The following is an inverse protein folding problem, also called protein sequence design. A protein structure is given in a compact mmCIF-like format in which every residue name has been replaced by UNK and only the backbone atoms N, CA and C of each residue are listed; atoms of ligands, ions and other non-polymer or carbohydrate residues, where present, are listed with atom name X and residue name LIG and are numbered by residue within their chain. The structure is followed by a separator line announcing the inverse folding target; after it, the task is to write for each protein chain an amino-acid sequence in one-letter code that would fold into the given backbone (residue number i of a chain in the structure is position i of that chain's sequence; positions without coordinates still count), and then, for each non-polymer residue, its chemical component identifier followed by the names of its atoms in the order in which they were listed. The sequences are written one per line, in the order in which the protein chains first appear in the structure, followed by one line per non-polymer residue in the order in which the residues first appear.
data_IF_003460916705
#
_entry.id   IF_003460916705
#
_cell.length_a   1.000
_cell.length_b   1.000
_cell.length_c   1.000
_cell.angle_alpha   90.00
_cell.angle_beta   90.00
_cell.angle_gamma   90.00
#
_symmetry.space_group_name_H-M   'P 1'
#
loop_
_entity.id
_entity.type
_entity.pdbx_description
1 polymer ?
#
# COMPACT_ATOMS: atom_id res chain seq x y z
N UNK A 1 18.71 46.06 -10.29
CA UNK A 1 18.71 45.60 -9.37
C UNK A 1 17.88 44.40 -10.04
N UNK A 2 17.91 43.38 -10.81
CA UNK A 2 17.50 41.97 -11.14
C UNK A 2 16.62 41.12 -10.18
N UNK A 3 15.61 41.18 -10.17
CA UNK A 3 14.96 40.11 -9.10
C UNK A 3 15.05 39.13 -10.28
N UNK A 4 15.94 37.80 -9.80
CA UNK A 4 15.92 36.53 -10.27
C UNK A 4 14.55 35.60 -9.63
N UNK A 5 13.59 35.87 -10.07
CA UNK A 5 12.55 35.11 -9.67
C UNK A 5 12.58 33.47 -10.08
N UNK A 6 13.14 33.07 -8.95
CA UNK A 6 13.58 31.43 -9.50
C UNK A 6 11.68 30.61 -9.26
N UNK A 7 11.10 31.26 -9.80
CA UNK A 7 9.97 30.12 -10.44
C UNK A 7 10.13 28.60 -10.35
N UNK A 8 10.67 28.06 -9.62
CA UNK A 8 10.73 26.80 -9.98
C UNK A 8 9.77 25.63 -10.25
N UNK A 9 9.26 25.48 -11.30
CA UNK A 9 8.10 24.59 -11.75
C UNK A 9 7.90 23.81 -11.00
N UNK A 10 6.86 23.38 -9.94
CA UNK A 10 7.03 21.97 -9.45
C UNK A 10 6.71 20.98 -10.50
N UNK A 11 7.45 20.26 -9.75
CA UNK A 11 7.65 18.79 -10.75
C UNK A 11 6.46 17.97 -11.13
N UNK A 12 6.19 17.35 -12.17
CA UNK A 12 5.63 16.43 -12.63
C UNK A 12 5.60 15.04 -11.71
N UNK A 13 4.42 14.47 -11.63
CA UNK A 13 4.97 12.87 -10.91
C UNK A 13 5.86 12.00 -11.68
N UNK A 14 5.89 12.30 -13.01
CA UNK A 14 6.53 11.47 -14.24
C UNK A 14 7.93 11.84 -13.62
N UNK A 15 8.24 13.05 -13.79
CA UNK A 15 9.71 13.60 -13.49
C UNK A 15 10.09 13.47 -12.12
N UNK A 16 9.34 12.93 -10.81
CA UNK A 16 9.95 12.72 -10.11
C UNK A 16 9.97 11.47 -10.12
N UNK A 17 9.18 10.95 -10.41
CA UNK A 17 9.74 9.01 -10.57
C UNK A 17 10.90 8.77 -11.61
N UNK A 18 11.44 9.15 -12.38
CA UNK A 18 12.38 9.78 -13.22
C UNK A 18 13.62 9.64 -12.67
N UNK A 19 13.64 10.59 -11.75
CA UNK A 19 14.29 11.13 -10.57
C UNK A 19 14.89 10.40 -9.80
N UNK A 20 14.03 9.85 -9.30
CA UNK A 20 13.88 8.19 -8.31
C UNK A 20 15.06 7.03 -9.10
N UNK A 21 14.69 6.90 -10.50
CA UNK A 21 15.31 5.78 -10.87
C UNK A 21 16.41 6.36 -11.59
N UNK A 22 17.11 7.41 -11.71
CA UNK A 22 18.48 8.00 -12.25
C UNK A 22 19.08 8.93 -11.30
N UNK A 23 18.90 9.18 -10.13
CA UNK A 23 19.61 9.69 -8.98
C UNK A 23 20.53 8.96 -8.04
N UNK A 24 21.95 9.31 -7.98
CA UNK A 24 22.82 8.34 -7.39
C UNK A 24 22.54 7.53 -6.35
N UNK A 25 21.16 7.81 -5.38
CA UNK A 25 21.06 7.28 -4.28
C UNK A 25 20.44 5.81 -5.07
N UNK A 26 19.39 5.64 -5.99
CA UNK A 26 19.41 4.90 -6.34
C UNK A 26 20.50 3.65 -7.80
N UNK A 27 21.08 4.74 -8.04
CA UNK A 27 22.33 3.85 -8.64
C UNK A 27 23.27 3.01 -7.87
N UNK A 28 23.37 4.11 -6.62
CA UNK A 28 24.71 3.19 -5.54
C UNK A 28 24.05 2.19 -5.11
N UNK A 29 22.82 2.48 -4.20
CA UNK A 29 22.10 1.56 -3.94
C UNK A 29 21.78 -0.32 -4.69
N UNK A 30 21.38 0.36 -5.87
CA UNK A 30 21.56 -1.12 -7.39
C UNK A 30 22.25 -1.76 -7.29
N UNK A 31 23.79 -1.07 -7.35
CA UNK A 31 25.02 -1.69 -6.99
C UNK A 31 25.29 -1.94 -5.94
N UNK A 32 25.52 -1.66 -4.95
CA UNK A 32 25.60 -2.48 -3.84
C UNK A 32 25.07 -3.46 -3.70
N UNK A 33 23.67 -3.77 -4.16
CA UNK A 33 22.64 -4.44 -3.74
C UNK A 33 22.68 -6.08 -4.56
N UNK A 34 23.25 -5.56 -5.96
CA UNK A 34 23.39 -6.48 -6.90
C UNK A 34 24.79 -7.59 -6.30
N UNK A 35 25.85 -6.66 -5.70
CA UNK A 35 26.73 -7.16 -5.53
C UNK A 35 26.97 -7.67 -3.97
N UNK A 36 26.59 -7.35 -3.55
CA UNK A 36 26.34 -8.07 -2.21
C UNK A 36 25.56 -9.42 -1.38
N UNK A 37 23.68 -9.27 -2.33
CA UNK A 37 23.46 -10.30 -1.90
C UNK A 37 23.74 -11.65 -2.67
N UNK A 38 24.14 -11.91 -3.50
CA UNK A 38 24.89 -13.11 -4.46
C UNK A 38 25.51 -13.28 -3.39
N UNK A 39 26.84 -13.03 -3.14
CA UNK A 39 27.78 -13.99 -1.89
C UNK A 39 27.02 -14.10 -0.65
N UNK A 40 25.94 -13.15 -0.39
CA UNK A 40 25.64 -13.44 1.20
C UNK A 40 24.91 -15.03 0.69
N UNK A 41 23.98 -14.95 0.09
CA UNK A 41 23.15 -16.29 -0.48
C UNK A 41 23.83 -17.16 -0.56
N UNK A 42 24.87 -17.27 -1.29
CA UNK A 42 25.83 -18.44 -1.62
C UNK A 42 26.21 -18.73 -0.22
N UNK A 43 26.94 -17.89 0.93
CA UNK A 43 27.34 -18.21 2.44
C UNK A 43 26.29 -18.50 3.19
N UNK A 44 25.22 -18.18 3.52
CA UNK A 44 24.32 -18.77 4.27
C UNK A 44 23.92 -20.37 3.47
N UNK A 45 23.66 -20.62 2.11
CA UNK A 45 23.26 -21.78 1.82
C UNK A 45 24.67 -22.69 1.44
N UNK A 46 25.59 -22.54 2.20
CA UNK A 46 26.79 -23.15 2.41
C UNK A 46 26.88 -23.48 3.66
N UNK A 47 26.72 -22.54 4.79
CA UNK A 47 26.53 -22.83 5.96
C UNK A 47 24.92 -23.64 6.78
N UNK A 48 24.26 -23.27 6.58
CA UNK A 48 22.99 -24.04 6.49
C UNK A 48 22.95 -25.44 7.11
N UNK A 49 22.00 -25.85 7.52
CA UNK A 49 21.89 -27.63 8.20
C UNK A 49 21.61 -27.86 6.53
N UNK A 50 21.56 -29.18 6.50
CA UNK A 50 20.80 -29.70 4.71
C UNK A 50 19.44 -29.98 5.17
N UNK A 51 18.52 -29.72 6.17
CA UNK A 51 16.87 -29.56 6.58
C UNK A 51 16.36 -28.83 5.88
N UNK A 52 17.64 -27.25 6.11
CA UNK A 52 16.73 -26.04 6.00
C UNK A 52 16.98 -25.93 4.71
N UNK A 53 15.82 -25.67 3.68
CA UNK A 53 15.70 -25.37 2.20
C UNK A 53 16.64 -24.21 1.93
N UNK A 54 17.21 -24.32 0.48
CA UNK A 54 17.50 -23.08 0.32
C UNK A 54 16.87 -22.09 0.07
N UNK A 55 18.05 -20.93 0.86
CA UNK A 55 17.54 -19.21 0.30
C UNK A 55 17.54 -19.26 -1.05
N UNK A 56 16.76 -18.62 -1.90
CA UNK A 56 16.36 -18.04 -3.11
C UNK A 56 16.62 -16.67 -3.26
N UNK A 57 17.74 -16.19 -3.83
CA UNK A 57 17.70 -14.64 -3.94
C UNK A 57 16.60 -14.19 -4.49
N UNK A 58 15.79 -14.21 -5.20
CA UNK A 58 14.46 -14.26 -5.83
C UNK A 58 13.73 -13.61 -4.70
N UNK A 59 13.80 -14.66 -3.83
CA UNK A 59 12.76 -14.56 -2.65
C UNK A 59 13.32 -13.34 -2.02
N UNK A 60 14.44 -13.10 -1.49
CA UNK A 60 15.21 -12.46 -0.50
C UNK A 60 15.32 -10.87 -1.39
N UNK A 61 15.56 -11.09 -2.67
CA UNK A 61 15.06 -9.66 -3.23
C UNK A 61 13.92 -8.97 -3.27
N UNK A 62 12.63 -9.69 -3.17
CA UNK A 62 11.40 -9.76 -3.03
C UNK A 62 11.12 -9.17 -1.43
N UNK A 63 11.46 -9.76 -0.81
CA UNK A 63 11.26 -9.67 1.30
C UNK A 63 12.22 -8.04 0.76
N UNK A 64 13.23 -8.16 0.44
CA UNK A 64 13.31 -6.56 0.46
C UNK A 64 12.72 -5.53 0.25
N UNK A 65 12.53 -5.70 -1.74
CA UNK A 65 11.83 -4.33 -2.12
C UNK A 65 10.34 -4.38 -1.36
N UNK A 66 10.02 -5.15 -0.94
CA UNK A 66 8.59 -4.78 0.08
C UNK A 66 8.94 -4.35 1.01
N UNK A 67 9.95 -5.04 2.16
CA UNK A 67 9.97 -4.13 3.13
C UNK A 67 10.79 -2.81 3.11
N UNK A 68 11.39 -2.53 1.92
CA UNK A 68 11.78 -1.09 2.07
C UNK A 68 10.38 -0.23 1.15
N UNK A 69 9.48 -0.37 0.57
CA UNK A 69 7.96 -0.16 -0.05
C UNK A 69 7.50 0.07 1.65
N UNK A 70 7.37 -0.99 2.26
CA UNK A 70 6.42 -1.00 3.69
C UNK A 70 7.13 0.30 4.85
N UNK A 71 8.42 0.59 4.53
CA UNK A 71 9.04 1.27 5.35
C UNK A 71 8.83 2.88 4.32
N UNK A 72 8.37 2.99 3.36
CA UNK A 72 8.38 3.97 2.38
C UNK A 72 9.35 4.75 1.98
N UNK A 73 10.19 3.99 1.55
CA UNK A 73 11.73 4.03 0.65
C UNK A 73 11.57 3.38 -0.32
N UNK A 74 11.04 4.38 -1.28
CA UNK A 74 10.51 4.08 -2.73
C UNK A 74 11.63 4.26 -3.17
N UNK A 75 13.03 4.48 -3.45
CA UNK A 75 13.87 4.96 -4.12
C UNK A 75 14.39 2.82 -4.21
N UNK A 76 14.74 2.59 -2.86
CA UNK A 76 15.37 1.22 -2.30
C UNK A 76 14.51 -0.01 -2.90
N UNK A 77 13.25 0.44 -2.68
CA UNK A 77 12.27 -0.62 -3.60
C UNK A 77 11.89 -0.49 -4.75
N UNK A 78 12.10 0.29 -5.83
CA UNK A 78 12.40 0.38 -6.98
C UNK A 78 13.80 -0.27 -7.25
N UNK A 79 14.91 0.11 -6.52
CA UNK A 79 15.98 -0.56 -7.16
C UNK A 79 15.91 -2.08 -7.02
N UNK A 80 15.62 -2.98 -5.75
CA UNK A 80 15.30 -4.25 -6.02
C UNK A 80 14.47 -4.80 -6.98
N UNK A 81 13.18 -3.67 -7.25
CA UNK A 81 12.14 -4.42 -8.10
C UNK A 81 12.63 -4.44 -9.65
N UNK A 82 13.37 -3.74 -10.21
CA UNK A 82 14.16 -3.61 -10.96
C UNK A 82 15.31 -4.21 -11.32
N UNK A 83 15.68 -4.50 -10.32
CA UNK A 83 16.92 -6.29 -10.22
C UNK A 83 15.45 -7.33 -10.40
N UNK A 84 15.11 -7.32 -9.74
CA UNK A 84 14.42 -8.51 -9.97
C UNK A 84 13.60 -9.05 -11.40
N UNK A 85 13.11 -7.71 -12.07
CA UNK A 85 12.37 -7.63 -13.29
C UNK A 85 13.62 -8.11 -14.43
N UNK A 86 14.75 -8.12 -14.10
CA UNK A 86 15.98 -8.87 -14.91
C UNK A 86 15.45 -10.44 -15.30
N UNK A 87 14.68 -10.87 -14.43
CA UNK A 87 14.12 -12.50 -14.28
C UNK A 87 13.02 -12.78 -15.36
N UNK A 88 13.16 -13.31 -16.24
CA UNK A 88 12.18 -14.09 -17.35
C UNK A 88 11.15 -14.59 -16.92
N UNK A 89 10.72 -14.74 -15.35
CA UNK A 89 9.63 -15.50 -14.36
C UNK A 89 8.85 -14.46 -14.58
N UNK A 90 7.41 -14.72 -15.11
CA UNK A 90 6.31 -13.48 -15.44
C UNK A 90 5.46 -13.09 -13.84
N UNK A 91 5.40 -14.36 -13.10
CA UNK A 91 5.06 -14.13 -11.83
C UNK A 91 6.12 -13.24 -10.53
N UNK A 92 7.77 -13.07 -10.80
CA UNK A 92 8.68 -12.78 -10.51
C UNK A 92 8.44 -10.77 -10.85
N UNK A 93 8.11 -11.02 -11.96
CA UNK A 93 8.11 -9.68 -12.79
C UNK A 93 6.55 -9.06 -12.40
N UNK A 94 5.77 -9.70 -11.84
CA UNK A 94 4.57 -9.13 -11.86
C UNK A 94 4.42 -8.68 -10.31
N UNK A 95 5.19 -9.59 -9.57
CA UNK A 95 5.20 -9.11 -7.99
C UNK A 95 6.68 -7.80 -8.04
N UNK A 96 7.51 -7.53 -8.25
CA UNK A 96 8.07 -6.91 -8.22
C UNK A 96 7.91 -5.67 -9.04
N UNK A 97 6.93 -5.38 -9.79
CA UNK A 97 5.71 -4.31 -10.78
C UNK A 97 5.08 -3.48 -9.80
N UNK A 98 4.50 -4.82 -9.23
CA UNK A 98 3.38 -4.41 -8.49
C UNK A 98 4.07 -3.87 -6.84
N UNK A 99 5.27 -4.42 -6.29
CA UNK A 99 5.74 -3.36 -5.24
C UNK A 99 6.12 -1.90 -5.67
N UNK A 100 6.54 -1.96 -7.00
CA UNK A 100 6.91 -0.31 -7.58
C UNK A 100 5.79 -0.01 -7.84
N UNK A 101 4.60 -0.39 -7.61
CA UNK A 101 2.96 0.51 -7.51
C UNK A 101 2.77 0.54 -6.67
N UNK A 102 2.56 0.09 -5.27
CA UNK A 102 2.35 0.12 -4.03
C UNK A 102 3.57 1.57 -3.73
N UNK A 103 4.75 1.40 -3.71
CA UNK A 103 5.43 2.06 -3.54
C UNK A 103 5.44 3.93 -3.89
N UNK A 104 4.94 3.88 -5.07
CA UNK A 104 4.73 5.35 -5.54
C UNK A 104 4.04 5.68 -5.07
N UNK A 105 2.18 5.06 -4.82
CA UNK A 105 0.95 5.63 -4.12
C UNK A 105 1.77 5.83 -2.91
N UNK A 106 2.46 5.10 -2.03
CA UNK A 106 3.06 5.67 -0.93
C UNK A 106 3.24 7.05 -0.80
N UNK A 107 4.11 7.77 -2.00
CA UNK A 107 5.28 8.56 -2.08
C UNK A 107 3.83 9.40 -2.85
N UNK A 108 3.15 9.22 -2.92
CA UNK A 108 2.15 10.65 -3.20
C UNK A 108 2.16 10.80 -4.44
N UNK A 109 2.75 9.59 -5.56
CA UNK A 109 2.66 9.42 -6.80
C UNK A 109 1.43 8.88 -7.47
N UNK A 110 -0.03 9.13 -7.34
CA UNK A 110 -1.01 8.02 -7.97
C UNK A 110 -1.12 7.58 -9.10
N UNK A 111 -1.13 8.63 -9.75
CA UNK A 111 -1.22 8.25 -11.92
C UNK A 111 0.06 7.88 -12.06
N UNK A 112 1.14 8.09 -11.86
CA UNK A 112 2.15 6.92 -11.88
C UNK A 112 2.13 5.81 -11.20
N UNK A 113 1.72 5.49 -10.28
CA UNK A 113 1.57 4.28 -9.92
C UNK A 113 0.27 3.78 -9.80
N UNK A 114 -0.73 4.37 -10.55
CA UNK A 114 -1.46 3.36 -11.70
C UNK A 114 -1.08 2.84 -12.88
N UNK A 115 -0.17 3.64 -13.23
CA UNK A 115 0.76 3.91 -14.88
C UNK A 115 1.54 2.17 -14.73
N UNK A 116 2.26 2.26 -13.48
CA UNK A 116 3.02 1.23 -12.94
C UNK A 116 2.03 -0.13 -12.39
N UNK A 117 1.10 0.22 -12.15
CA UNK A 117 -0.09 -1.12 -11.48
C UNK A 117 -0.66 -2.10 -13.00
N UNK A 118 -0.72 -0.72 -13.95
CA UNK A 118 -1.28 -1.25 -15.11
C UNK A 118 -0.55 -2.18 -16.02
N UNK A 119 0.70 -1.98 -15.89
CA UNK A 119 2.05 -3.12 -16.34
C UNK A 119 2.05 -3.87 -15.44
N UNK A 120 1.62 -4.04 -14.10
CA UNK A 120 1.63 -5.59 -13.61
C UNK A 120 1.00 -6.50 -13.94
N UNK A 121 -0.36 -5.53 -13.78
CA UNK A 121 -1.69 -6.45 -14.15
C UNK A 121 -1.24 -7.37 -16.01
N UNK A 122 -1.00 -6.37 -16.96
CA UNK A 122 -0.55 -6.98 -17.90
C UNK A 122 0.59 -8.14 -18.24
N UNK A 123 1.40 -8.23 -17.04
CA UNK A 123 2.82 -9.34 -17.00
C UNK A 123 1.77 -10.37 -16.15
N UNK A 124 0.73 -10.44 -15.29
CA UNK A 124 0.02 -11.77 -15.48
C UNK A 124 -1.17 -12.59 -15.41
N UNK A 125 -1.13 -11.67 -16.82
CA UNK A 125 -2.45 -11.90 -17.73
C UNK A 125 -2.27 -13.16 -18.54
N UNK A 126 -1.18 -13.65 -18.66
CA UNK A 126 -0.13 -14.61 -18.89
C UNK A 126 -0.49 -16.03 -18.13
N UNK A 127 -1.32 -15.86 -16.82
CA UNK A 127 -1.70 -16.69 -16.19
C UNK A 127 -2.63 -17.06 -16.69
N UNK A 128 -3.19 -17.77 -16.66
CA UNK A 128 -4.71 -18.83 -17.08
C UNK A 128 -5.47 -18.47 -15.70
N UNK A 129 -4.92 -18.56 -14.38
CA UNK A 129 -5.45 -18.61 -13.41
C UNK A 129 -5.44 -16.97 -12.71
N UNK A 130 -5.36 -16.13 -13.71
CA UNK A 130 -5.04 -14.71 -13.11
C UNK A 130 -6.35 -14.34 -12.04
N UNK A 131 -7.43 -13.84 -12.73
CA UNK A 131 -8.85 -13.60 -11.95
C UNK A 131 -8.72 -14.08 -10.25
N UNK A 132 -8.63 -15.63 -10.09
CA UNK A 132 -8.51 -15.93 -8.90
C UNK A 132 -7.51 -15.72 -8.25
N UNK A 133 -6.25 -15.47 -8.49
CA UNK A 133 -4.91 -14.87 -7.81
C UNK A 133 -5.59 -13.38 -7.55
N UNK A 134 -6.01 -12.79 -8.88
CA UNK A 134 -6.14 -11.32 -8.27
C UNK A 134 -6.71 -11.05 -7.06
N UNK A 135 -7.98 -12.42 -6.92
CA UNK A 135 -8.68 -12.10 -5.58
C UNK A 135 -8.23 -12.49 -4.76
N UNK A 136 -7.60 -13.27 -5.05
CA UNK A 136 -6.56 -13.96 -3.34
C UNK A 136 -5.48 -12.69 -2.78
N UNK A 137 -5.01 -12.14 -3.91
CA UNK A 137 -4.12 -10.75 -3.88
C UNK A 137 -4.92 -9.89 -2.75
N UNK A 138 -6.43 -9.62 -3.60
CA UNK A 138 -7.15 -8.68 -3.33
C UNK A 138 -7.10 -9.06 -1.36
N UNK A 139 -7.79 -10.06 -0.65
CA UNK A 139 -8.18 -10.59 0.08
C UNK A 139 -6.92 -10.70 1.09
N UNK A 140 -5.54 -11.29 0.95
CA UNK A 140 -4.96 -11.14 1.33
C UNK A 140 -4.11 -9.53 1.85
N UNK A 141 -4.06 -8.31 1.01
CA UNK A 141 -4.03 -7.33 1.48
C UNK A 141 -5.44 -6.41 2.28
N UNK A 142 -6.44 -6.86 2.03
CA UNK A 142 -7.27 -6.41 3.14
C UNK A 142 -7.44 -7.25 4.56
N UNK A 143 -6.35 -8.54 4.78
CA UNK A 143 -6.16 -9.23 5.81
C UNK A 143 -5.37 -8.55 6.58
N UNK A 144 -4.09 -8.49 5.93
CA UNK A 144 -3.11 -7.59 6.18
C UNK A 144 -3.30 -6.11 6.64
N UNK A 145 -3.69 -5.44 6.42
CA UNK A 145 -4.39 -4.32 6.43
C UNK A 145 -4.63 -4.26 7.79
N UNK A 146 -5.74 -5.08 8.16
CA UNK A 146 -6.68 -5.46 9.38
C UNK A 146 -6.10 -5.91 10.19
N UNK A 147 -5.09 -6.57 10.21
CA UNK A 147 -3.98 -7.27 11.13
C UNK A 147 -3.02 -5.93 11.17
N UNK A 148 -2.68 -5.46 10.46
CA UNK A 148 -1.70 -4.35 11.06
C UNK A 148 -2.25 -3.52 11.32
N UNK A 149 -3.49 -2.81 11.47
CA UNK A 149 -4.36 -2.22 12.41
C UNK A 149 -4.43 -2.42 13.48
N UNK A 150 -4.22 -4.19 14.11
CA UNK A 150 -4.90 -4.35 15.51
C UNK A 150 -3.63 -4.31 16.28
N UNK A 151 -2.49 -4.52 15.51
CA UNK A 151 -0.61 -4.60 16.31
C UNK A 151 -0.41 -2.90 15.99
N UNK A 152 -1.14 -2.11 15.90
CA UNK A 152 -0.79 -1.07 15.34
C UNK A 152 -0.24 -0.43 14.55
N UNK A 153 0.29 -1.00 13.58
CA UNK A 153 1.50 -1.03 12.42
C UNK A 153 0.69 -0.12 11.21
N UNK A 154 0.63 0.89 11.41
CA UNK A 154 0.22 2.11 10.49
C UNK A 154 0.92 1.91 9.11
N UNK A 155 2.36 1.69 9.40
CA UNK A 155 2.72 1.64 8.21
C UNK A 155 2.48 0.31 7.07
N UNK A 156 2.54 -0.72 7.96
CA UNK A 156 2.32 -2.09 7.00
C UNK A 156 0.64 -1.78 6.89
N UNK A 157 -0.19 -1.24 7.30
CA UNK A 157 -1.64 -1.08 6.82
C UNK A 157 -1.46 -0.29 5.93
N UNK A 158 -1.05 0.76 5.83
CA UNK A 158 -1.42 1.76 4.68
C UNK A 158 -0.89 0.89 3.40
N UNK A 159 0.31 0.45 3.85
CA UNK A 159 1.19 -0.49 2.42
C UNK A 159 -0.06 -1.57 1.96
N UNK A 160 -0.65 -2.09 2.88
CA UNK A 160 -1.41 -2.91 2.24
C UNK A 160 -3.12 -2.03 1.42
N UNK A 161 -3.14 -1.55 2.52
CA UNK A 161 -4.70 -0.61 1.46
C UNK A 161 -4.32 0.28 0.23
N UNK A 162 -2.86 0.05 0.26
CA UNK A 162 -2.61 1.05 -1.15
C UNK A 162 -2.15 -0.53 -2.24
N UNK A 163 -1.79 -1.80 -1.82
CA UNK A 163 -1.84 -2.51 -2.55
C UNK A 163 -3.54 -3.08 -3.00
N UNK A 164 -4.44 -3.44 -1.97
CA UNK A 164 -5.85 -2.77 -2.37
C UNK A 164 -6.32 -1.76 -3.22
N UNK A 165 -5.52 -0.82 -3.32
CA UNK A 165 -6.31 0.10 -4.40
C UNK A 165 -5.36 -0.02 -5.74
N UNK A 166 -4.21 -0.47 -5.67
CA UNK A 166 -3.97 -1.09 -7.02
C UNK A 166 -4.42 -1.85 -7.43
N UNK A 167 -4.78 -3.25 -7.24
CA UNK A 167 -5.78 -4.13 -7.55
C UNK A 167 -7.05 -3.99 -7.87
N UNK A 168 -7.19 -3.14 -7.20
CA UNK A 168 -9.19 -3.05 -7.34
C UNK A 168 -9.37 -1.92 -8.23
N UNK A 169 -8.53 -0.57 -8.06
CA UNK A 169 -9.08 0.64 -8.38
C UNK A 169 -9.23 1.42 -7.58
N UNK A 170 -10.01 0.83 -6.64
CA UNK A 170 -10.55 1.86 -5.12
C UNK A 170 -10.01 1.97 -4.26
N UNK A 171 -9.82 3.77 -4.16
CA UNK A 171 -8.60 4.39 -3.49
C UNK A 171 -9.31 4.43 -2.23
N UNK A 172 -10.80 4.72 -1.88
CA UNK A 172 -10.70 5.39 -0.78
C UNK A 172 -10.46 4.57 0.54
N UNK A 173 -10.52 3.35 0.49
CA UNK A 173 -10.05 2.45 2.03
C UNK A 173 -8.80 3.53 2.53
N UNK A 174 -7.55 3.54 1.51
CA UNK A 174 -6.57 3.85 1.92
C UNK A 174 -6.55 5.61 2.11
N UNK A 175 -7.24 6.18 1.90
CA UNK A 175 -7.06 7.34 2.18
C UNK A 175 -8.31 7.89 2.63
N UNK A 176 -9.00 7.06 3.53
CA UNK A 176 -9.64 7.13 4.98
C UNK A 176 -9.07 6.60 5.67
N UNK A 177 -8.06 5.94 5.22
CA UNK A 177 -6.91 4.96 6.65
C UNK A 177 -6.11 6.26 7.01
N UNK A 178 -5.46 6.46 5.67
CA UNK A 178 -4.58 7.58 5.88
C UNK A 178 -5.02 9.02 6.48
N UNK A 179 -6.23 8.62 6.85
CA UNK A 179 -6.92 10.15 7.48
C UNK A 179 -6.95 9.72 9.04
N UNK A 180 -7.48 8.59 9.41
CA UNK A 180 -7.65 8.02 10.55
C UNK A 180 -6.16 8.03 11.14
N UNK A 181 -4.82 7.70 10.52
CA UNK A 181 -3.82 7.93 11.30
C UNK A 181 -3.32 8.95 11.24
N UNK A 182 -3.50 10.37 10.68
CA UNK A 182 -2.91 11.58 11.02
C UNK A 182 -3.93 12.15 12.22
N UNK A 183 -5.25 11.74 12.60
CA UNK A 183 -5.83 11.82 13.86
C UNK A 183 -5.83 11.09 15.02
N UNK A 184 -4.77 9.99 14.55
CA UNK A 184 -4.28 9.13 16.04
C UNK A 184 -3.10 10.18 16.15
N UNK A 185 -1.96 10.05 15.39
CA UNK A 185 -0.90 10.67 15.61
C UNK A 185 -0.91 12.15 15.79
N UNK A 186 -1.90 12.89 16.09
CA UNK A 186 -2.15 14.06 16.14
C UNK A 186 -1.89 14.96 15.48
N UNK A 187 -2.06 15.12 14.12
CA UNK A 187 -1.93 15.60 13.20
C UNK A 187 -3.22 16.10 12.57
N UNK A 188 -4.02 16.54 13.80
CA UNK A 188 -5.61 16.77 13.92
C UNK A 188 -6.05 18.24 12.60
N UNK A 189 -5.12 18.45 12.52
CA UNK A 189 -5.87 19.24 11.21
C UNK A 189 -5.95 18.81 9.66
N UNK A 190 -4.55 17.96 9.33
CA UNK A 190 -4.24 17.29 8.09
C UNK A 190 -5.19 16.10 8.38
N UNK A 191 -5.82 15.26 9.17
CA UNK A 191 -6.74 14.50 9.52
C UNK A 191 -8.07 15.04 9.10
N UNK A 192 -8.42 16.22 9.64
CA UNK A 192 -9.81 16.32 9.50
C UNK A 192 -10.12 17.29 8.19
N UNK A 193 -8.87 17.97 7.28
CA UNK A 193 -8.63 18.14 5.86
C UNK A 193 -9.24 17.19 5.30
N UNK A 194 -8.28 16.09 5.41
CA UNK A 194 -8.22 14.99 4.66
C UNK A 194 -10.31 13.85 4.81
N UNK A 195 -10.82 14.10 5.86
CA UNK A 195 -11.78 13.26 6.11
C UNK A 195 -12.96 14.03 5.09
N UNK A 196 -12.63 15.69 5.68
CA UNK A 196 -14.23 16.35 4.95
C UNK A 196 -13.63 16.50 3.56
N UNK A 197 -12.47 16.39 2.82
CA UNK A 197 -12.54 15.88 1.25
C UNK A 197 -12.97 14.50 1.07
N UNK A 198 -12.96 13.32 1.99
CA UNK A 198 -14.16 12.45 1.67
C UNK A 198 -15.30 12.43 1.61
N UNK A 199 -15.88 12.77 2.96
CA UNK A 199 -17.46 12.87 3.00
C UNK A 199 -18.07 13.80 1.46
N UNK A 200 -16.97 14.44 1.04
CA UNK A 200 -17.77 14.78 -0.46
C UNK A 200 -17.17 14.64 -1.66
N UNK A 201 -16.56 13.17 -1.63
CA UNK A 201 -16.54 12.96 -2.72
C UNK A 201 -17.04 11.54 -2.95
N UNK A 202 -17.59 11.90 -4.25
CA UNK A 202 -18.78 10.38 -4.84
C UNK A 202 -18.53 9.51 -5.26
N UNK A 203 -17.16 9.43 -5.45
CA UNK A 203 -16.70 8.39 -5.59
C UNK A 203 -16.96 7.04 -4.18
N UNK A 204 -16.71 7.88 -2.88
CA UNK A 204 -16.92 6.78 -1.87
C UNK A 204 -18.85 6.56 -1.41
N UNK A 205 -18.91 5.35 -1.20
CA UNK A 205 -20.27 5.14 -0.82
C UNK A 205 -21.35 5.83 0.20
N UNK A 206 -22.29 6.45 -0.30
CA UNK A 206 -22.68 7.41 0.54
C UNK A 206 -23.40 7.14 2.58
N UNK A 207 -23.30 6.04 2.55
CA UNK A 207 -23.08 5.85 3.69
C UNK A 207 -22.41 6.05 4.72
N UNK A 208 -21.08 5.71 3.82
CA UNK A 208 -19.63 6.18 4.52
C UNK A 208 -19.24 7.86 4.42
N UNK A 209 -20.11 8.20 3.58
CA UNK A 209 -19.95 9.91 3.98
C UNK A 209 -20.63 9.96 4.42
N UNK A 210 -21.97 10.06 4.44
CA UNK A 210 -22.79 10.18 6.03
C UNK A 210 -21.66 10.65 7.26
N UNK A 211 -21.55 8.82 7.33
CA UNK A 211 -20.73 8.30 8.61
C UNK A 211 -19.86 9.57 8.86
N UNK A 212 -18.70 9.96 8.02
CA UNK A 212 -17.70 10.96 8.26
C UNK A 212 -17.85 12.12 8.30
N UNK A 213 -19.31 12.31 7.54
CA UNK A 213 -20.17 14.28 7.97
C UNK A 213 -20.46 14.27 9.71
N UNK A 214 -20.99 12.55 10.06
CA UNK A 214 -21.32 13.60 10.91
C UNK A 214 -20.57 13.19 12.40
N UNK A 215 -19.62 11.97 11.84
CA UNK A 215 -18.10 12.39 13.03
C UNK A 215 -17.10 13.96 12.84
N UNK A 216 -17.24 14.20 11.77
CA UNK A 216 -16.95 15.02 11.44
C UNK A 216 -17.22 17.33 12.19
N UNK A 217 -18.88 16.72 12.31
CA UNK A 217 -19.55 17.87 12.92
C UNK A 217 -19.46 17.53 14.39
N UNK A 218 -19.61 16.13 15.16
CA UNK A 218 -18.81 15.89 16.66
C UNK A 218 -17.78 16.73 16.92
N UNK A 219 -16.87 16.35 16.48
CA UNK A 219 -15.11 17.08 16.36
C UNK A 219 -15.69 19.04 16.64
N UNK A 220 -16.17 19.16 15.49
CA UNK A 220 -16.49 20.65 15.36
C UNK A 220 -16.82 21.21 16.74
N UNK A 221 -18.20 20.54 16.86
CA UNK A 221 -18.74 20.76 18.21
C UNK A 221 -17.79 20.73 19.42
N UNK A 222 -17.15 20.56 19.66
CA UNK A 222 -16.65 19.81 20.79
C UNK A 222 -15.34 20.21 21.07
N UNK A 223 -14.83 21.54 21.02
CA UNK A 223 -13.46 22.28 20.95
C UNK A 223 -12.69 22.54 22.19
N UNK A 224 -12.80 21.31 22.46
CA UNK A 224 -11.81 21.27 24.02
C UNK A 224 -10.91 19.56 23.59
N UNK A 225 -9.84 19.19 25.44
CA UNK A 225 -9.12 18.25 24.92
C UNK A 225 -9.88 16.99 24.15
N UNK A 226 -9.41 17.05 22.64
CA UNK A 226 -10.71 15.29 22.33
C UNK A 226 -10.13 14.21 22.67
N UNK A 227 -10.69 13.74 24.19
CA UNK A 227 -10.51 12.15 24.31
C UNK A 227 -10.44 11.31 22.76
N UNK A 228 -9.30 11.10 22.95
CA UNK A 228 -8.85 10.47 21.16
C UNK A 228 -9.32 8.82 21.26
N UNK A 229 -10.22 8.22 21.70
CA UNK A 229 -11.28 7.45 21.17
C UNK A 229 -11.82 7.32 19.81
N UNK A 230 -11.05 7.95 19.12
CA UNK A 230 -11.96 8.63 17.61
C UNK A 230 -12.05 7.04 16.92
N UNK A 231 -13.21 6.58 16.88
CA UNK A 231 -14.28 5.29 16.62
C UNK A 231 -13.88 5.57 15.12
N UNK A 232 -12.49 5.19 14.21
CA UNK A 232 -12.54 4.86 12.91
C UNK A 232 -12.25 3.75 12.62
N UNK A 233 -10.87 3.50 12.85
CA UNK A 233 -10.27 1.80 12.18
C UNK A 233 -11.10 0.93 12.10
N UNK A 234 -11.95 0.87 13.44
CA UNK A 234 -12.93 -0.68 13.48
C UNK A 234 -14.12 -0.71 12.91
N UNK A 235 -14.61 1.21 13.18
CA UNK A 235 -15.92 1.25 11.90
C UNK A 235 -15.42 1.37 10.39
N UNK A 236 -14.45 1.45 10.09
CA UNK A 236 -13.98 1.49 8.35
C UNK A 236 -13.61 0.23 7.91
N UNK A 237 -12.97 -0.59 8.76
CA UNK A 237 -13.21 -2.41 8.62
C UNK A 237 -14.45 -2.47 8.56
N UNK A 238 -15.13 -2.80 9.51
CA UNK A 238 -17.13 -3.24 9.31
C UNK A 238 -17.28 -2.50 8.20
N UNK A 239 -17.00 -1.52 7.72
CA UNK A 239 -18.09 -0.95 6.62
C UNK A 239 -17.45 -1.46 5.30
N UNK A 240 -16.10 -1.87 5.29
CA UNK A 240 -15.17 -2.48 3.93
C UNK A 240 -15.60 -3.65 3.79
N UNK A 241 -15.51 -4.58 5.15
CA UNK A 241 -16.50 -5.78 4.76
C UNK A 241 -17.72 -6.21 4.26
N UNK A 242 -18.87 -4.85 5.03
CA UNK A 242 -20.41 -4.94 4.76
C UNK A 242 -20.20 -4.72 2.99
N UNK A 243 -19.37 -3.52 2.50
CA UNK A 243 -19.39 -2.74 1.21
C UNK A 243 -19.06 -4.61 0.05
N UNK A 244 -18.19 -5.11 0.61
CA UNK A 244 -17.20 -6.69 -0.17
C UNK A 244 -18.45 -7.88 -0.10
N UNK A 245 -19.04 -7.60 1.15
CA UNK A 245 -20.70 -8.68 1.07
C UNK A 245 -21.51 -8.84 0.08
N UNK A 246 -21.74 -7.45 0.09
CA UNK A 246 -22.38 -6.95 -1.06
C UNK A 246 -22.68 -6.18 -2.27
N UNK A 247 -21.11 -6.22 -2.46
CA UNK A 247 -20.53 -5.82 -3.80
C UNK A 247 -19.60 -7.02 -4.28
N UNK A 248 -18.48 -7.44 -3.50
CA UNK A 248 -18.12 -8.82 -3.71
C UNK A 248 -18.88 -9.99 -4.60
N UNK A 249 -17.52 -10.41 -5.33
CA UNK A 249 -17.53 -11.95 -5.97
C UNK A 249 -18.30 -12.68 -4.85
N UNK A 250 -18.68 -14.46 -5.50
CA UNK A 250 -19.10 -14.84 -4.30
C UNK A 250 -18.23 -15.38 -3.38
N UNK A 251 -16.92 -15.58 -3.72
CA UNK A 251 -15.78 -15.99 -2.78
C UNK A 251 -15.25 -14.47 -2.35
N UNK A 252 -15.56 -13.20 -1.96
CA UNK A 252 -15.40 -12.52 -1.46
C UNK A 252 -16.13 -11.92 -0.59
N UNK A 253 -17.86 -12.59 -1.22
CA UNK A 253 -19.05 -12.32 -0.07
C UNK A 253 -19.00 -13.36 1.03
N UNK A 254 -18.21 -14.37 0.73
CA UNK A 254 -18.29 -15.20 1.78
C UNK A 254 -16.93 -15.48 2.82
N UNK A 255 -15.85 -14.95 2.18
CA UNK A 255 -15.01 -14.20 3.42
C UNK A 255 -14.79 -12.91 3.81
N UNK A 256 -15.54 -12.07 3.42
CA UNK A 256 -16.01 -11.17 4.05
C UNK A 256 -17.43 -11.55 5.27
N UNK A 257 -18.22 -12.55 5.14
CA UNK A 257 -18.70 -13.10 6.26
C UNK A 257 -18.33 -13.49 6.90
N UNK A 258 -17.19 -14.53 6.64
CA UNK A 258 -16.35 -15.11 7.83
C UNK A 258 -15.46 -13.65 8.79
N UNK A 259 -15.05 -13.12 7.85
CA UNK A 259 -13.62 -11.65 8.49
C UNK A 259 -14.79 -11.31 9.51
N UNK A 260 -16.19 -10.99 9.55
CA UNK A 260 -16.99 -9.92 10.06
C UNK A 260 -17.33 -11.07 10.98
N UNK A 261 -17.69 -12.50 10.76
CA UNK A 261 -17.80 -13.40 11.64
C UNK A 261 -17.06 -13.35 12.62
N UNK A 262 -15.66 -12.97 12.76
CA UNK A 262 -14.65 -13.21 13.12
C UNK A 262 -14.18 -12.21 14.07
N UNK A 263 -14.36 -10.69 13.65
CA UNK A 263 -14.63 -9.64 14.42
C UNK A 263 -15.91 -9.33 15.40
N UNK A 264 -16.78 -10.37 15.26
CA UNK A 264 -17.86 -10.34 15.88
C UNK A 264 -17.66 -11.33 17.34
N UNK A 265 -16.99 -11.81 17.39
CA UNK A 265 -16.52 -12.89 18.37
C UNK A 265 -15.55 -12.97 19.38
N UNK A 266 -14.29 -11.81 18.89
CA UNK A 266 -13.08 -11.08 19.58
C UNK A 266 -13.78 -9.91 20.77
N UNK A 267 -15.22 -9.05 20.18
CA UNK A 267 -15.61 -7.90 21.19
C UNK A 267 -16.11 -8.68 22.37
#
# INVERSE_FOLDING_TARGET
MAFIASCGKEKTEQEKFSEMKTGLKYKTYALASRKAIPPVVALYNQQREKEIPELNEVTIRLLLAYGWAVMRKPVYALAEAEILKENKDYQVGFLAQSVVAIALYEEGLPTVAQTESAKALEMIKQNPNFEYDKETLILAHLTLASLAIRIENYEMARFHFAGFSELTRIEWPYRLFDACVDLKTGNMQSGLIKMKKLSQDEKIPAALRTTIAEGLKAVETKAGPVDSKLFVPRAITYILFEELKAKGSAAIKKIATLADSFMKKVQ
#
